data_IF_528686799582
#
_entry.id   IF_528686799582
#
_cell.length_a   1.000
_cell.length_b   1.000
_cell.length_c   1.000
_cell.angle_alpha   90.00
_cell.angle_beta   90.00
_cell.angle_gamma   90.00
#
_symmetry.space_group_name_H-M   'P 1'
#
loop_
_entity.id
_entity.type
_entity.pdbx_description
1 polymer ?
#
# COMPACT_ATOMS: atom_id res chain seq x y z
N UNK A 1 20.83 5.11 21.17
CA UNK A 1 19.51 5.54 21.20
C UNK A 1 19.29 5.88 19.88
N UNK A 2 18.17 5.41 19.12
CA UNK A 2 17.93 6.05 17.63
C UNK A 2 18.11 7.70 17.49
N UNK A 3 18.72 8.07 16.84
CA UNK A 3 18.58 9.68 16.53
C UNK A 3 17.22 9.90 15.77
N UNK A 4 16.03 11.01 16.33
CA UNK A 4 15.05 11.16 15.76
C UNK A 4 14.98 11.99 14.33
N UNK A 5 14.84 11.50 12.93
CA UNK A 5 15.01 12.83 11.64
C UNK A 5 13.47 13.48 12.15
N UNK A 6 14.63 14.81 11.89
CA UNK A 6 14.04 16.48 12.25
C UNK A 6 13.34 16.82 10.59
N UNK A 7 11.93 16.12 10.43
CA UNK A 7 11.68 16.58 9.31
C UNK A 7 10.30 17.21 9.23
N UNK A 8 9.70 18.02 8.42
CA UNK A 8 8.76 19.27 8.53
C UNK A 8 7.16 18.22 7.64
N UNK A 9 6.58 19.37 8.07
CA UNK A 9 4.73 17.95 7.70
C UNK A 9 4.56 18.38 6.17
N UNK A 10 5.41 18.58 5.82
CA UNK A 10 5.08 18.59 3.97
C UNK A 10 6.06 17.86 3.44
N UNK A 11 7.09 17.59 4.04
CA UNK A 11 8.14 16.35 3.88
C UNK A 11 7.63 15.10 4.27
N UNK A 12 7.22 14.69 5.48
CA UNK A 12 6.26 13.73 6.11
C UNK A 12 5.08 13.50 5.25
N UNK A 13 4.47 14.38 4.49
CA UNK A 13 3.32 13.68 3.63
C UNK A 13 3.78 13.17 2.32
N UNK A 14 4.89 13.76 1.77
CA UNK A 14 5.52 13.21 0.76
C UNK A 14 5.76 11.92 0.71
N UNK A 15 6.70 11.21 2.19
CA UNK A 15 6.81 10.32 2.49
C UNK A 15 5.61 8.98 2.38
N UNK A 16 4.76 9.72 3.50
CA UNK A 16 3.45 9.27 3.12
C UNK A 16 2.31 8.88 2.07
N UNK A 17 3.00 9.80 0.93
CA UNK A 17 2.07 9.84 -0.14
C UNK A 17 2.93 8.31 -1.13
N UNK A 18 4.44 8.47 -0.80
CA UNK A 18 5.08 7.66 -1.71
C UNK A 18 4.56 5.87 -0.88
N UNK A 19 5.06 6.03 0.54
CA UNK A 19 4.78 4.58 1.42
C UNK A 19 3.41 4.53 0.70
N UNK A 20 2.14 5.36 0.47
CA UNK A 20 0.58 4.60 0.00
C UNK A 20 0.54 4.52 -1.23
N UNK A 21 1.52 4.54 -2.28
CA UNK A 21 1.64 4.69 -3.53
C UNK A 21 1.98 3.12 -3.87
N UNK A 22 3.47 2.93 -2.92
CA UNK A 22 4.26 1.84 -3.08
C UNK A 22 3.20 0.65 -2.85
N UNK A 23 2.89 0.76 -1.46
CA UNK A 23 1.70 -0.06 -0.46
C UNK A 23 0.57 -0.93 -1.43
N UNK A 24 -0.12 0.66 -2.10
CA UNK A 24 -1.44 -0.08 -2.81
C UNK A 24 -0.78 -1.32 -3.83
N UNK A 25 0.23 -0.41 -4.60
CA UNK A 25 0.80 -1.40 -5.49
C UNK A 25 1.37 -2.85 -5.77
N UNK A 26 1.28 -2.81 -4.07
CA UNK A 26 2.03 -4.53 -3.91
C UNK A 26 3.40 -4.50 -3.08
N UNK A 27 4.32 -3.25 -3.06
CA UNK A 27 5.80 -3.75 -3.45
C UNK A 27 6.35 -3.19 -1.95
N UNK A 28 5.32 -3.35 -0.64
CA UNK A 28 5.84 -2.54 0.42
C UNK A 28 6.86 -3.52 1.10
N UNK A 29 6.46 -5.20 0.86
CA UNK A 29 7.39 -5.74 1.64
C UNK A 29 8.94 -6.16 0.79
N UNK A 30 8.89 -6.05 -0.73
CA UNK A 30 10.37 -6.18 -1.54
C UNK A 30 10.77 -4.96 -0.95
N UNK A 31 10.43 -3.76 -1.38
CA UNK A 31 11.20 -2.26 -1.11
C UNK A 31 11.51 -2.47 0.65
N UNK A 32 10.71 -3.26 1.83
CA UNK A 32 11.60 -2.88 3.14
C UNK A 32 12.55 -3.84 3.18
N UNK A 33 12.32 -5.01 2.33
CA UNK A 33 13.61 -6.31 2.48
C UNK A 33 14.63 -5.30 1.65
N UNK A 34 14.27 -4.45 0.57
CA UNK A 34 15.85 -3.96 0.19
C UNK A 34 16.26 -3.08 0.67
N UNK A 35 15.62 -2.42 1.40
CA UNK A 35 16.21 -0.74 2.18
C UNK A 35 15.99 -1.29 3.54
N UNK A 36 15.95 -2.30 4.40
CA UNK A 36 16.84 -2.76 5.04
C UNK A 36 18.07 -3.19 4.90
N UNK A 37 18.41 -4.41 3.57
CA UNK A 37 19.53 -4.85 3.34
C UNK A 37 20.11 -3.86 3.02
N UNK A 38 20.07 -2.88 2.53
CA UNK A 38 20.63 -1.19 1.94
C UNK A 38 21.13 -0.42 3.36
N UNK A 39 20.62 -0.38 4.63
CA UNK A 39 20.79 0.37 5.76
C UNK A 39 22.12 0.41 6.00
N UNK A 40 23.48 -0.49 5.93
CA UNK A 40 24.38 0.03 5.74
C UNK A 40 25.53 0.92 4.31
N UNK A 41 24.41 0.81 3.47
CA UNK A 41 25.13 1.28 2.60
C UNK A 41 24.86 2.95 1.88
N UNK A 42 24.55 3.63 2.74
CA UNK A 42 23.71 5.27 2.76
C UNK A 42 24.81 5.57 1.66
N UNK A 43 26.20 5.64 1.63
CA UNK A 43 26.63 6.08 0.13
C UNK A 43 26.48 5.70 -1.41
N UNK A 44 25.48 4.14 -1.54
CA UNK A 44 24.83 4.05 -2.47
C UNK A 44 23.66 4.41 -2.94
N UNK A 45 22.81 4.85 -2.05
CA UNK A 45 21.39 5.44 -1.93
C UNK A 45 21.75 6.46 -3.57
N UNK A 46 22.69 7.11 -3.54
CA UNK A 46 22.54 8.63 -4.54
C UNK A 46 22.71 8.19 -5.82
N UNK A 47 23.30 6.71 -6.22
CA UNK A 47 23.89 6.14 -7.34
C UNK A 47 22.25 5.16 -7.59
N UNK A 48 21.61 4.50 -6.64
CA UNK A 48 20.45 4.22 -7.07
C UNK A 48 19.35 5.06 -7.43
N UNK A 49 18.95 5.94 -6.42
CA UNK A 49 18.15 7.27 -6.82
C UNK A 49 18.50 8.07 -8.24
N UNK A 50 19.73 8.01 -9.00
CA UNK A 50 20.11 8.39 -9.91
C UNK A 50 19.50 7.19 -10.97
N UNK A 51 19.80 6.10 -11.00
CA UNK A 51 19.12 5.16 -11.71
C UNK A 51 17.25 5.25 -11.02
N UNK A 52 16.61 5.40 -9.77
CA UNK A 52 15.34 5.06 -10.41
C UNK A 52 14.70 6.56 -10.57
N UNK A 53 15.08 7.72 -11.00
CA UNK A 53 14.51 9.06 -11.14
C UNK A 53 13.05 9.05 -12.80
N UNK A 54 14.07 8.27 -13.37
CA UNK A 54 12.65 8.18 -14.94
C UNK A 54 11.39 7.26 -14.04
N UNK A 55 11.50 6.66 -13.28
CA UNK A 55 10.30 5.89 -12.83
C UNK A 55 9.48 6.35 -12.12
N UNK A 56 10.85 7.14 -10.94
CA UNK A 56 10.12 8.05 -9.63
C UNK A 56 9.11 9.30 -10.75
N UNK A 57 9.57 10.06 -11.07
CA UNK A 57 8.85 10.97 -12.08
C UNK A 57 7.42 11.00 -12.32
N UNK A 58 7.23 9.62 -12.63
CA UNK A 58 5.39 8.81 -12.68
C UNK A 58 4.42 9.18 -11.39
N UNK A 59 5.58 9.20 -10.11
CA UNK A 59 4.37 8.53 -9.05
C UNK A 59 4.87 10.05 -8.33
N UNK A 60 5.71 11.06 -8.38
CA UNK A 60 6.02 12.42 -7.85
C UNK A 60 7.01 13.35 -8.78
N UNK A 61 6.20 14.76 -8.51
CA UNK A 61 7.19 15.64 -9.08
C UNK A 61 8.89 15.63 -8.71
N UNK A 62 9.74 16.25 -9.55
CA UNK A 62 11.14 16.33 -9.19
C UNK A 62 11.04 17.16 -8.05
N UNK A 63 10.78 18.17 -7.71
CA UNK A 63 10.97 18.56 -6.21
C UNK A 63 11.02 18.15 -5.27
N UNK A 64 9.65 17.25 -5.24
CA UNK A 64 9.23 15.97 -3.91
C UNK A 64 10.24 14.90 -4.26
N UNK A 65 10.57 14.86 -5.63
CA UNK A 65 12.18 13.67 -5.50
C UNK A 65 13.09 14.10 -4.86
N UNK A 66 13.50 15.31 -4.74
CA UNK A 66 14.37 15.81 -5.04
C UNK A 66 14.42 15.71 -3.27
N UNK A 67 13.34 16.14 -2.65
CA UNK A 67 12.95 16.38 -1.31
C UNK A 67 12.99 14.85 -0.45
N UNK A 68 12.61 13.90 -1.34
CA UNK A 68 12.83 12.35 -0.81
C UNK A 68 14.09 11.86 -0.75
N UNK A 69 14.82 12.10 -1.37
CA UNK A 69 16.40 11.45 -1.79
C UNK A 69 16.71 12.19 -0.41
N UNK A 70 16.74 13.63 -0.04
CA UNK A 70 17.43 14.17 0.86
C UNK A 70 17.18 13.70 2.36
N UNK A 71 15.84 12.91 2.53
CA UNK A 71 15.53 12.52 3.18
C UNK A 71 16.17 11.03 3.27
N UNK A 72 16.14 10.29 2.19
CA UNK A 72 16.88 8.69 2.74
C UNK A 72 18.04 9.11 2.77
N UNK A 73 18.69 9.66 2.33
CA UNK A 73 20.43 9.65 2.41
C UNK A 73 20.66 9.74 3.98
N UNK A 74 19.89 10.01 4.67
CA UNK A 74 19.93 9.91 6.28
C UNK A 74 19.38 8.39 6.71
N UNK A 75 20.12 7.88 7.67
CA UNK A 75 19.73 6.64 8.15
C UNK A 75 18.94 6.69 8.64
N UNK A 76 18.35 7.65 9.67
CA UNK A 76 17.23 7.78 10.42
C UNK A 76 16.40 8.28 9.17
N UNK A 77 16.35 8.58 8.25
CA UNK A 77 14.93 8.97 7.30
C UNK A 77 14.68 7.57 6.65
N UNK A 78 15.44 6.78 6.69
CA UNK A 78 15.07 5.38 5.90
C UNK A 78 14.34 4.86 7.28
N UNK A 79 14.91 4.60 8.37
CA UNK A 79 14.13 4.06 9.84
C UNK A 79 12.80 4.39 9.26
N UNK A 80 12.57 5.85 9.04
CA UNK A 80 11.72 6.43 9.79
C UNK A 80 10.53 5.89 8.03
N UNK A 81 11.07 5.85 7.12
CA UNK A 81 10.26 5.86 5.69
C UNK A 81 10.05 4.49 5.81
N UNK A 82 10.44 3.76 6.38
CA UNK A 82 10.58 2.09 6.65
C UNK A 82 8.86 1.82 7.38
N UNK A 83 9.10 2.47 8.69
CA UNK A 83 7.97 2.34 9.35
C UNK A 83 6.89 3.32 8.92
N UNK A 84 6.57 4.37 8.38
CA UNK A 84 5.15 4.45 7.73
C UNK A 84 5.27 3.31 6.10
N UNK A 85 5.99 2.63 5.84
CA UNK A 85 5.54 1.67 4.80
C UNK A 85 5.31 0.71 5.05
N UNK A 86 5.56 0.16 6.02
CA UNK A 86 4.72 -1.02 7.36
C UNK A 86 3.58 -0.30 7.61
N UNK A 87 3.58 1.03 8.15
CA UNK A 87 1.90 1.45 8.26
C UNK A 87 1.25 1.08 7.25
N UNK A 88 1.38 2.04 6.15
CA UNK A 88 0.22 1.81 4.66
C UNK A 88 0.47 0.30 4.34
N UNK A 89 1.08 -0.65 4.43
CA UNK A 89 1.12 -1.67 4.14
C UNK A 89 -0.25 -2.75 4.75
N UNK A 90 0.40 -1.97 6.05
CA UNK A 90 -0.87 -2.95 7.21
C UNK A 90 -2.55 -2.31 7.30
N UNK A 91 -2.43 -0.75 6.62
CA UNK A 91 -3.78 -0.42 6.55
C UNK A 91 -4.15 -1.16 5.31
N UNK A 92 -3.28 -1.38 4.07
CA UNK A 92 -3.81 -1.93 2.97
C UNK A 92 -4.49 -3.35 2.70
N UNK A 93 -3.55 -4.02 3.73
CA UNK A 93 -3.89 -5.49 3.87
C UNK A 93 -4.98 -5.46 4.89
N UNK A 94 -5.38 -4.68 6.01
CA UNK A 94 -6.40 -4.96 6.51
C UNK A 94 -8.12 -4.24 5.93
N UNK A 95 -7.81 -3.61 4.71
CA UNK A 95 -8.40 -2.81 3.56
C UNK A 95 -8.68 -4.39 2.95
N UNK A 96 -8.21 -4.96 1.92
CA UNK A 96 -7.70 -5.99 1.42
C UNK A 96 -8.60 -7.07 2.33
N UNK A 97 -8.46 -7.42 3.35
CA UNK A 97 -9.34 -8.33 4.31
C UNK A 97 -10.68 -8.17 4.28
N UNK A 98 -11.44 -7.09 4.56
CA UNK A 98 -12.43 -6.27 4.80
C UNK A 98 -13.16 -6.45 3.40
N UNK A 99 -12.47 -6.01 2.24
CA UNK A 99 -13.23 -6.59 0.98
C UNK A 99 -13.29 -7.77 0.72
N UNK A 100 -12.56 -8.63 1.33
CA UNK A 100 -12.46 -10.18 1.01
C UNK A 100 -13.36 -10.40 1.60
N UNK A 101 -13.96 -10.38 3.22
CA UNK A 101 -14.45 -11.00 3.52
C UNK A 101 -16.24 -10.31 3.02
N UNK A 102 -16.58 -8.98 2.81
CA UNK A 102 -17.86 -8.48 2.34
C UNK A 102 -18.33 -9.17 0.50
N UNK A 103 -17.24 -9.59 0.13
CA UNK A 103 -17.62 -10.21 -1.20
C UNK A 103 -17.60 -11.77 -1.07
N UNK A 104 -17.31 -11.86 -0.04
CA UNK A 104 -17.96 -14.06 0.34
C UNK A 104 -19.27 -13.70 0.84
N UNK A 105 -19.85 -12.51 1.47
CA UNK A 105 -20.92 -12.26 2.39
C UNK A 105 -21.91 -12.01 1.01
N UNK A 106 -21.72 -11.47 0.08
CA UNK A 106 -22.88 -10.94 -1.23
C UNK A 106 -22.49 -12.27 -1.88
N UNK A 107 -21.73 -13.00 -2.06
CA UNK A 107 -21.85 -14.15 -2.63
C UNK A 107 -22.90 -15.62 -2.32
N UNK A 108 -22.39 -15.86 -0.54
CA UNK A 108 -23.64 -16.22 0.15
C UNK A 108 -25.04 -15.92 -0.07
N UNK A 109 -24.95 -14.34 -0.13
CA UNK A 109 -26.68 -14.04 -0.14
C UNK A 109 -27.09 -14.15 -1.72
N UNK A 110 -26.29 -14.02 -2.44
CA UNK A 110 -27.07 -14.32 -4.18
C UNK A 110 -27.24 -15.60 -4.28
N UNK A 111 -26.76 -16.60 -3.64
CA UNK A 111 -27.05 -18.24 -3.72
C UNK A 111 -27.95 -18.26 -2.82
N UNK A 112 -28.85 -17.89 -1.64
CA UNK A 112 -29.66 -17.59 -0.85
C UNK A 112 -30.53 -17.40 -1.57
N UNK A 113 -30.34 -16.22 -2.56
CA UNK A 113 -31.30 -15.62 -2.81
C UNK A 113 -31.95 -16.36 -4.72
N UNK A 114 -31.00 -17.37 -5.07
CA UNK A 114 -31.50 -17.48 -5.98
C UNK A 114 -32.13 -19.24 -6.05
N UNK A 115 -31.65 -19.54 -4.67
CA UNK A 115 -32.21 -21.02 -4.46
C UNK A 115 -33.63 -20.69 -3.53
N UNK A 116 -34.10 -19.44 -3.37
CA UNK A 116 -35.29 -18.68 -2.94
C UNK A 116 -36.27 -18.89 -3.57
N UNK A 117 -35.32 -17.94 -5.21
CA UNK A 117 -36.12 -17.61 -6.32
C UNK A 117 -37.00 -19.08 -6.79
N UNK A 118 -35.77 -20.10 -6.72
CA UNK A 118 -36.35 -21.15 -7.46
C UNK A 118 -37.09 -21.97 -7.23
N UNK A 119 -37.50 -21.96 -5.63
CA UNK A 119 -38.19 -22.68 -4.91
C UNK A 119 -39.85 -21.91 -5.17
N UNK A 120 -39.60 -20.75 -4.92
CA UNK A 120 -40.94 -19.72 -4.88
C UNK A 120 -41.74 -19.80 -6.42
N UNK A 121 -40.64 -19.89 -7.43
CA UNK A 121 -41.49 -20.26 -8.41
C UNK A 121 -42.01 -21.61 -9.09
N UNK A 122 -41.54 -22.74 -8.11
CA UNK A 122 -41.80 -24.16 -8.41
C UNK A 122 -43.10 -24.15 -7.31
N UNK A 123 -43.43 -23.82 -6.45
CA UNK A 123 -44.38 -23.24 -5.72
C UNK A 123 -45.81 -22.29 -6.73
N UNK A 124 -45.25 -21.42 -7.04
CA UNK A 124 -46.40 -20.91 -8.08
C UNK A 124 -46.92 -21.72 -8.93
N UNK A 125 -46.16 -22.38 -9.50
CA UNK A 125 -46.63 -23.36 -11.17
C UNK A 125 -47.29 -24.25 -10.63
N UNK A 126 -47.22 -25.17 -9.12
CA UNK A 126 -48.24 -25.68 -8.55
C UNK A 126 -49.80 -25.12 -8.14
N UNK A 127 -49.56 -23.95 -8.08
CA UNK A 127 -51.08 -23.61 -7.78
C UNK A 127 -51.98 -22.62 -8.72
N UNK A 128 -50.87 -22.95 -10.15
CA UNK A 128 -51.84 -22.85 -11.54
C UNK A 128 -52.35 -23.87 -11.98
N UNK A 129 -52.41 -25.07 -11.81
CA UNK A 129 -52.89 -26.29 -11.83
C UNK A 129 -54.14 -27.05 -10.59
#
# INVERSE_FOLDING_TARGET
MKKKIKINEEQENLLRGLAKIIAQRGFASPVIFLLESMQPLNYIISQIMAYAEPFATFLVNEKNYNNIIAILEQREGIDYFLTILEDEENIRLVEQKKRKAVLKDIKKMKKVAKKDKKSFLQKLKGLKK
#
